data_IF_362717716863
#
_entry.id   IF_362717716863
#
_cell.length_a   1.000
_cell.length_b   1.000
_cell.length_c   1.000
_cell.angle_alpha   90.00
_cell.angle_beta   90.00
_cell.angle_gamma   90.00
#
_symmetry.space_group_name_H-M   'P 1'
#
loop_
_entity.id
_entity.type
_entity.pdbx_description
1 polymer ?
#
# COMPACT_ATOMS: atom_id res chain seq x y z
N UNK A 1 6.51 47.91 17.68
CA UNK A 1 5.08 46.92 17.32
C UNK A 1 5.11 45.66 16.81
N UNK A 2 5.37 44.65 18.00
CA UNK A 2 5.47 43.47 16.60
C UNK A 2 3.99 42.62 16.53
N UNK A 3 3.62 42.79 15.07
CA UNK A 3 1.93 41.79 14.98
C UNK A 3 2.62 40.51 15.25
N UNK A 4 1.33 40.23 15.95
CA UNK A 4 1.17 38.92 16.55
C UNK A 4 0.16 38.56 15.18
N UNK A 5 1.12 37.38 14.76
CA UNK A 5 0.41 36.08 13.59
C UNK A 5 -0.86 35.79 14.24
N UNK A 6 -2.03 36.08 14.47
CA UNK A 6 -3.22 35.41 15.14
C UNK A 6 -3.44 33.84 14.26
N UNK A 7 -3.27 32.74 14.65
CA UNK A 7 -3.90 31.55 14.13
C UNK A 7 -4.93 31.59 14.56
N UNK A 8 -5.72 31.81 13.89
CA UNK A 8 -7.09 31.61 13.67
C UNK A 8 -7.61 30.19 14.39
N UNK A 9 -7.99 29.68 15.28
CA UNK A 9 -8.07 28.00 15.63
C UNK A 9 -9.97 28.32 15.01
N UNK A 10 -9.58 26.98 13.88
CA UNK A 10 -10.74 26.89 13.07
C UNK A 10 -12.30 26.27 14.02
N UNK A 11 -13.15 26.88 13.85
CA UNK A 11 -14.66 26.18 14.65
C UNK A 11 -14.79 24.50 14.60
N UNK A 12 -15.12 23.50 15.37
CA UNK A 12 -15.37 22.48 14.78
C UNK A 12 -16.53 22.44 13.92
N UNK A 13 -17.48 23.34 14.03
CA UNK A 13 -18.94 23.53 13.05
C UNK A 13 -18.26 23.49 11.36
N UNK A 14 -17.11 24.33 11.79
CA UNK A 14 -16.64 24.80 9.86
C UNK A 14 -15.57 23.87 9.29
N UNK A 15 -15.39 22.93 10.36
CA UNK A 15 -14.44 21.92 10.01
C UNK A 15 -15.61 20.62 9.42
N UNK A 16 -16.29 20.31 10.21
CA UNK A 16 -17.03 19.36 9.38
C UNK A 16 -18.02 19.71 8.37
N UNK A 17 -18.02 21.01 8.55
CA UNK A 17 -18.55 21.75 6.72
C UNK A 17 -17.77 21.05 5.85
N UNK A 18 -16.53 21.53 5.77
CA UNK A 18 -15.38 21.20 5.02
C UNK A 18 -15.18 19.88 5.01
N UNK A 19 -15.19 19.00 5.63
CA UNK A 19 -14.48 17.62 5.72
C UNK A 19 -16.08 17.38 5.13
N UNK A 20 -17.46 17.32 5.35
CA UNK A 20 -18.92 16.83 4.46
C UNK A 20 -18.45 17.58 3.27
N UNK A 21 -18.34 18.93 2.65
CA UNK A 21 -17.61 18.83 1.47
C UNK A 21 -16.72 18.32 0.16
N UNK A 22 -16.18 17.48 1.32
CA UNK A 22 -15.12 16.58 0.32
C UNK A 22 -15.90 15.30 0.07
N UNK A 23 -16.96 14.78 0.79
CA UNK A 23 -17.59 13.58 0.31
C UNK A 23 -17.15 12.29 0.59
N UNK A 24 -16.51 12.00 1.76
CA UNK A 24 -15.62 11.07 2.51
C UNK A 24 -16.57 10.05 2.59
N UNK A 25 -15.47 8.89 2.54
CA UNK A 25 -16.73 7.59 2.18
C UNK A 25 -17.34 6.98 3.33
N UNK A 26 -18.43 6.81 3.67
CA UNK A 26 -19.09 5.95 4.85
C UNK A 26 -18.44 4.54 4.64
N UNK A 27 -18.16 4.06 6.17
CA UNK A 27 -17.78 2.71 6.43
C UNK A 27 -18.55 2.34 7.22
N UNK A 28 -18.71 0.88 6.44
CA UNK A 28 -20.50 0.14 7.04
C UNK A 28 -20.09 -0.94 7.86
N UNK A 29 -18.60 -1.35 7.79
CA UNK A 29 -18.15 -2.08 8.31
C UNK A 29 -17.84 -3.52 6.87
N UNK A 30 -16.67 -4.12 6.98
CA UNK A 30 -16.18 -5.33 5.79
C UNK A 30 -15.41 -6.79 6.58
N UNK A 31 -16.01 -7.65 5.91
CA UNK A 31 -14.72 -8.94 6.41
C UNK A 31 -13.61 -8.98 5.48
N UNK A 32 -13.06 -8.28 4.76
CA UNK A 32 -12.27 -7.48 4.16
C UNK A 32 -11.46 -6.54 4.62
N UNK A 33 -10.24 -6.62 5.60
CA UNK A 33 -9.46 -5.49 6.35
C UNK A 33 -8.93 -4.94 5.23
N UNK A 34 -8.56 -5.01 3.65
CA UNK A 34 -8.31 -4.20 2.88
C UNK A 34 -9.27 -3.15 2.73
N UNK A 35 -9.90 -3.33 2.45
CA UNK A 35 -11.07 -2.21 2.39
C UNK A 35 -11.26 -1.07 3.82
N UNK A 36 -11.12 -1.70 5.03
CA UNK A 36 -11.14 -1.30 6.41
C UNK A 36 -9.54 0.05 6.07
N UNK A 37 -8.40 -0.90 5.48
CA UNK A 37 -7.27 -0.09 5.14
C UNK A 37 -7.50 1.08 4.55
N UNK A 38 -8.04 0.65 3.11
CA UNK A 38 -8.08 1.45 2.02
C UNK A 38 -9.18 3.10 2.66
N UNK A 39 -10.23 2.50 3.44
CA UNK A 39 -11.18 3.72 3.88
C UNK A 39 -10.32 4.37 4.84
N UNK A 40 -9.56 3.79 5.81
CA UNK A 40 -8.58 5.16 6.50
C UNK A 40 -7.96 5.69 5.72
N UNK A 41 -6.99 5.20 4.84
CA UNK A 41 -6.37 5.73 3.52
C UNK A 41 -6.81 6.84 3.34
N UNK A 42 -7.73 6.86 2.42
CA UNK A 42 -8.60 7.75 1.62
C UNK A 42 -9.04 9.01 2.77
N UNK A 43 -9.90 8.37 4.18
CA UNK A 43 -10.01 9.12 5.06
C UNK A 43 -8.59 10.87 5.53
N UNK A 44 -7.06 10.17 5.61
CA UNK A 44 -6.36 10.35 6.28
C UNK A 44 -5.92 11.40 5.13
N UNK A 45 -6.17 11.33 4.17
CA UNK A 45 -5.90 12.08 2.71
C UNK A 45 -6.65 13.80 2.39
N UNK A 46 -7.99 13.20 3.09
CA UNK A 46 -8.70 14.32 3.37
C UNK A 46 -8.33 15.29 4.63
N UNK A 47 -8.56 14.36 5.97
CA UNK A 47 -7.88 15.15 7.27
C UNK A 47 -6.38 15.93 6.62
N UNK A 48 -5.55 14.83 5.94
CA UNK A 48 -4.25 16.20 5.81
C UNK A 48 -4.01 17.27 4.91
N UNK A 49 -5.62 17.29 3.92
CA UNK A 49 -5.65 18.43 3.02
C UNK A 49 -6.37 19.72 3.73
N UNK A 50 -7.06 19.29 4.82
CA UNK A 50 -8.19 20.26 5.55
C UNK A 50 -7.18 20.49 7.14
N UNK A 51 -6.28 19.80 7.34
CA UNK A 51 -5.29 20.14 8.28
C UNK A 51 -5.98 20.28 9.78
N UNK A 52 -6.30 18.83 9.76
CA UNK A 52 -7.26 18.29 10.78
C UNK A 52 -6.49 18.23 12.23
N UNK A 53 -7.21 18.33 13.22
CA UNK A 53 -6.23 17.80 14.67
C UNK A 53 -6.30 16.69 14.67
N UNK A 54 -5.71 15.32 15.88
CA UNK A 54 -6.13 14.34 16.12
C UNK A 54 -7.26 14.15 16.58
N UNK A 55 -7.80 14.96 17.29
CA UNK A 55 -9.05 14.77 18.13
C UNK A 55 -10.25 15.20 16.79
N UNK A 56 -9.92 16.00 15.94
CA UNK A 56 -10.79 16.09 14.89
C UNK A 56 -10.96 14.81 14.08
N UNK A 57 -9.56 14.57 14.11
CA UNK A 57 -9.88 13.02 12.61
C UNK A 57 -10.85 12.22 13.66
N UNK A 58 -10.56 11.56 14.83
CA UNK A 58 -11.55 10.73 15.92
C UNK A 58 -12.69 10.92 15.63
N UNK A 59 -13.02 12.28 15.60
CA UNK A 59 -14.57 12.91 15.66
C UNK A 59 -15.07 12.49 14.24
N UNK A 60 -14.70 12.76 13.44
CA UNK A 60 -15.19 12.70 12.21
C UNK A 60 -14.72 11.13 11.74
N UNK A 61 -14.18 10.49 12.00
CA UNK A 61 -14.00 9.06 11.44
C UNK A 61 -15.21 8.46 12.02
N UNK A 62 -15.34 8.72 13.61
CA UNK A 62 -16.51 8.21 14.12
C UNK A 62 -17.89 8.38 13.30
N UNK A 63 -17.97 9.73 12.67
CA UNK A 63 -19.11 10.06 12.03
C UNK A 63 -19.28 9.60 10.92
N UNK A 64 -18.42 8.89 10.31
CA UNK A 64 -18.55 8.41 8.98
C UNK A 64 -18.61 6.56 9.21
N UNK A 65 -19.12 6.09 10.35
CA UNK A 65 -19.44 5.11 10.24
C UNK A 65 -20.78 4.69 10.70
N UNK A 66 -21.27 3.71 9.83
CA UNK A 66 -22.77 3.88 9.63
C UNK A 66 -23.07 1.85 9.75
N UNK A 67 -23.95 1.56 9.63
CA UNK A 67 -24.24 0.02 9.45
C UNK A 67 -23.75 -0.50 10.71
N UNK A 68 -23.08 -1.70 10.37
CA UNK A 68 -22.84 -2.87 11.72
C UNK A 68 -21.46 -2.33 12.39
N UNK A 69 -20.52 -1.43 11.05
CA UNK A 69 -19.83 -0.35 12.41
C UNK A 69 -19.88 0.73 13.08
N UNK A 70 -21.03 1.12 12.59
CA UNK A 70 -21.55 1.77 13.29
C UNK A 70 -22.30 0.93 14.98
N UNK A 71 -22.94 0.64 14.87
CA UNK A 71 -23.69 -0.08 15.51
C UNK A 71 -22.36 -1.04 16.59
N UNK A 72 -20.97 -1.48 16.17
CA UNK A 72 -20.42 -1.92 16.47
C UNK A 72 -19.23 -1.09 17.63
N UNK A 73 -19.20 0.20 17.31
CA UNK A 73 -18.99 1.20 17.76
C UNK A 73 -19.80 2.10 19.02
N UNK A 74 -20.70 1.93 18.86
CA UNK A 74 -21.56 2.69 20.15
C UNK A 74 -21.62 1.57 21.52
N UNK A 75 -21.44 -0.17 20.89
CA UNK A 75 -21.37 -0.85 21.89
C UNK A 75 -19.96 -0.98 22.24
N UNK A 76 -18.87 -0.55 21.75
CA UNK A 76 -17.65 -0.92 22.10
C UNK A 76 -16.77 0.64 22.97
N UNK A 77 -17.57 1.27 23.05
CA UNK A 77 -17.22 2.81 23.23
C UNK A 77 -17.89 3.67 23.77
N UNK A 78 -17.07 4.28 24.97
CA UNK A 78 -16.95 5.31 25.94
C UNK A 78 -16.28 6.47 25.95
N UNK A 79 -15.16 6.45 24.96
CA UNK A 79 -13.88 6.97 25.14
C UNK A 79 -13.51 7.21 23.70
N UNK A 80 -13.67 8.19 22.58
CA UNK A 80 -12.75 8.65 21.53
C UNK A 80 -11.66 8.23 21.44
N UNK A 81 -10.65 8.54 22.63
CA UNK A 81 -9.21 8.53 22.46
C UNK A 81 -8.53 6.89 22.28
N UNK A 82 -9.81 6.28 22.31
CA UNK A 82 -9.00 4.73 21.94
C UNK A 82 -9.71 4.45 20.87
N UNK A 83 -10.73 5.37 19.85
CA UNK A 83 -11.34 4.70 18.72
C UNK A 83 -10.24 3.86 17.62
N UNK A 84 -9.11 4.58 17.90
CA UNK A 84 -7.66 3.93 16.77
C UNK A 84 -7.52 2.75 16.96
N UNK A 85 -7.08 2.41 18.39
CA UNK A 85 -6.98 1.12 18.56
C UNK A 85 -7.82 -0.10 18.37
N UNK A 86 -8.94 0.24 18.80
CA UNK A 86 -10.67 -0.51 18.87
C UNK A 86 -10.68 -1.03 17.32
N UNK A 87 -10.65 0.15 16.71
CA UNK A 87 -10.93 -0.01 14.94
C UNK A 87 -9.58 -0.72 14.66
N UNK A 88 -8.42 -0.60 14.79
CA UNK A 88 -7.34 -1.57 14.35
C UNK A 88 -8.32 -2.76 14.51
N UNK A 89 -8.05 -3.36 15.86
CA UNK A 89 -8.27 -4.75 16.15
C UNK A 89 -9.30 -4.76 15.79
N UNK A 90 -10.33 -4.75 15.46
CA UNK A 90 -11.81 -4.91 15.00
C UNK A 90 -11.63 -5.61 13.30
N UNK A 91 -11.18 -3.86 13.07
CA UNK A 91 -11.57 -4.34 10.86
C UNK A 91 -10.33 -4.45 10.52
N UNK A 92 -8.82 -4.17 11.41
CA UNK A 92 -7.53 -4.11 10.58
C UNK A 92 -6.61 -5.00 11.37
N UNK A 93 -6.89 -6.33 10.72
CA UNK A 93 -6.02 -7.52 11.87
C UNK A 93 -4.71 -7.44 11.43
N UNK A 94 -3.91 -7.12 12.49
CA UNK A 94 -2.42 -7.35 12.23
C UNK A 94 -1.75 -8.14 12.14
N UNK A 95 -2.47 -9.39 12.04
CA UNK A 95 -1.92 -10.88 11.25
C UNK A 95 -2.41 -10.79 10.20
N UNK A 96 -3.09 -9.76 9.47
CA UNK A 96 -3.20 -10.05 7.84
C UNK A 96 -2.17 -8.44 7.34
N UNK A 97 -1.66 -8.07 8.13
CA UNK A 97 -0.67 -7.42 7.79
C UNK A 97 0.67 -7.85 8.01
N UNK A 98 0.58 -8.33 8.86
CA UNK A 98 1.90 -9.35 9.03
C UNK A 98 2.01 -10.46 7.81
N UNK A 99 0.77 -11.19 7.31
CA UNK A 99 0.82 -12.03 6.39
C UNK A 99 0.99 -11.36 5.06
N UNK A 100 0.91 -9.88 5.01
CA UNK A 100 1.15 -9.08 3.66
C UNK A 100 2.38 -8.54 3.84
N UNK A 101 2.97 -8.54 4.86
CA UNK A 101 4.42 -7.90 5.02
C UNK A 101 5.39 -9.35 4.73
N UNK A 102 4.95 -10.45 5.38
CA UNK A 102 5.64 -11.37 4.51
C UNK A 102 5.56 -11.88 3.22
N UNK A 103 4.62 -11.51 2.72
CA UNK A 103 4.24 -11.69 1.58
C UNK A 103 5.07 -10.95 0.40
N UNK A 104 5.26 -9.64 0.65
CA UNK A 104 6.34 -9.00 0.25
C UNK A 104 7.37 -9.28 0.48
N UNK A 105 7.74 -9.15 1.65
CA UNK A 105 9.21 -10.35 1.92
C UNK A 105 9.53 -11.34 1.26
N UNK A 106 8.47 -12.37 0.69
CA UNK A 106 9.12 -13.54 0.02
C UNK A 106 8.54 -13.56 -1.14
N UNK A 107 8.54 -12.03 -2.05
CA UNK A 107 7.76 -12.14 -3.12
C UNK A 107 8.64 -12.10 -4.53
N UNK A 108 8.72 -13.08 -5.06
CA UNK A 108 9.82 -13.49 -6.19
C UNK A 108 8.97 -13.51 -6.74
N UNK A 109 9.57 -13.12 -8.63
CA UNK A 109 8.81 -13.03 -10.34
C UNK A 109 8.46 -14.49 -10.32
N UNK A 110 8.81 -15.59 -9.79
CA UNK A 110 8.38 -17.22 -10.61
C UNK A 110 8.64 -17.31 -11.90
N UNK A 111 6.95 -17.57 -12.12
CA UNK A 111 6.66 -17.55 -13.46
C UNK A 111 5.75 -16.75 -14.24
N UNK A 112 5.63 -15.25 -12.95
CA UNK A 112 4.78 -14.33 -13.44
C UNK A 112 5.70 -13.33 -14.32
N UNK A 113 4.85 -12.63 -15.44
CA UNK A 113 5.22 -11.81 -16.52
C UNK A 113 6.26 -10.56 -14.96
N UNK A 114 7.09 -9.94 -16.04
CA UNK A 114 7.52 -8.22 -15.51
C UNK A 114 6.63 -7.56 -14.91
N UNK A 115 5.24 -7.01 -15.98
CA UNK A 115 4.45 -6.34 -15.65
C UNK A 115 3.57 -7.31 -14.21
N UNK A 116 2.73 -8.41 -14.14
CA UNK A 116 2.21 -8.95 -13.06
C UNK A 116 3.21 -8.90 -11.97
N UNK A 117 4.28 -9.02 -11.62
CA UNK A 117 5.21 -9.52 -10.75
C UNK A 117 5.73 -7.35 -10.14
N UNK A 118 5.48 -6.75 -10.84
CA UNK A 118 5.46 -5.03 -10.68
C UNK A 118 4.32 -4.78 -10.36
N UNK A 119 2.96 -4.96 -10.72
CA UNK A 119 1.44 -4.70 -9.96
C UNK A 119 1.38 -5.74 -8.71
N UNK A 120 2.28 -6.81 -8.72
CA UNK A 120 2.06 -7.46 -7.27
C UNK A 120 3.13 -6.39 -6.13
N UNK A 121 3.97 -6.39 -6.59
CA UNK A 121 4.87 -5.71 -5.99
C UNK A 121 4.51 -4.27 -5.24
N UNK A 122 3.58 -3.35 -6.12
CA UNK A 122 3.06 -2.25 -5.70
C UNK A 122 1.60 -2.57 -4.64
N UNK A 123 1.15 -3.45 -5.38
CA UNK A 123 0.10 -3.78 -4.37
C UNK A 123 0.26 -4.51 -2.89
N UNK A 124 1.60 -5.09 -2.24
CA UNK A 124 2.13 -5.51 -1.62
C UNK A 124 2.43 -4.33 -0.81
N UNK A 125 3.65 -3.62 -1.31
CA UNK A 125 3.90 -2.43 -0.74
C UNK A 125 2.86 -1.39 -0.36
N UNK A 126 1.83 -1.58 -0.93
CA UNK A 126 0.80 -0.28 0.38
C UNK A 126 0.77 -1.06 1.71
N UNK A 127 1.08 -1.69 1.99
CA UNK A 127 0.70 -2.54 3.56
C UNK A 127 1.56 -2.37 4.30
N UNK A 128 2.95 -2.45 3.59
CA UNK A 128 4.27 -2.31 4.23
C UNK A 128 5.30 -1.09 3.52
N UNK A 129 4.31 0.29 3.62
CA UNK A 129 5.74 1.74 3.29
C UNK A 129 6.58 1.49 3.68
N UNK A 130 6.70 1.54 5.01
CA UNK A 130 8.28 1.48 5.76
C UNK A 130 9.19 0.60 5.47
N UNK A 131 8.86 -0.54 4.70
CA UNK A 131 9.73 -1.51 4.15
C UNK A 131 10.47 -1.03 3.31
N UNK A 132 9.75 -0.09 2.61
CA UNK A 132 9.93 0.63 0.89
C UNK A 132 10.10 2.09 1.07
N UNK A 133 10.14 3.16 2.26
CA UNK A 133 10.25 4.42 2.47
C UNK A 133 11.46 4.91 1.56
N UNK A 134 12.51 4.15 0.98
CA UNK A 134 13.64 5.24 0.46
C UNK A 134 13.68 4.44 -0.71
N UNK A 135 14.14 4.90 -1.87
CA UNK A 135 14.19 4.31 -3.28
C UNK A 135 15.23 3.02 -3.10
N UNK A 136 16.29 3.39 -2.35
CA UNK A 136 17.19 2.57 -2.14
C UNK A 136 16.37 0.58 -1.95
N UNK A 137 15.82 1.00 -0.44
CA UNK A 137 14.75 -0.12 -0.03
C UNK A 137 13.93 -0.78 -1.07
N UNK A 138 13.24 0.23 -1.80
CA UNK A 138 11.63 -0.19 -2.75
C UNK A 138 12.60 -1.09 -3.93
N UNK A 139 13.78 -0.57 -4.10
CA UNK A 139 14.99 -1.09 -5.61
C UNK A 139 15.38 -2.46 -4.71
N UNK A 140 16.34 -2.19 -3.98
CA UNK A 140 16.49 -3.77 -3.31
C UNK A 140 15.93 -5.11 -3.61
N UNK A 141 14.89 -4.44 -2.83
CA UNK A 141 13.39 -5.84 -3.00
C UNK A 141 12.95 -5.98 -4.35
N UNK A 142 12.49 -5.24 -4.84
CA UNK A 142 12.33 -5.12 -5.82
C UNK A 142 13.27 -6.57 -6.87
N UNK A 143 14.35 -5.92 -7.25
CA UNK A 143 15.57 -6.56 -7.94
C UNK A 143 15.80 -8.36 -6.94
N UNK A 144 15.61 -8.19 -5.92
CA UNK A 144 15.71 -9.35 -5.01
C UNK A 144 14.61 -10.09 -5.67
N UNK A 145 13.21 -10.01 -5.99
CA UNK A 145 12.57 -10.82 -6.22
C UNK A 145 12.33 -11.36 -8.24
N UNK A 146 13.42 -10.50 -8.60
CA UNK A 146 13.49 -11.01 -10.27
C UNK A 146 14.12 -11.91 -10.61
N UNK A 147 13.66 -12.18 -11.42
CA UNK A 147 14.15 -13.42 -11.83
C UNK A 147 15.50 -13.83 -12.28
N UNK A 148 16.79 -14.76 -12.13
CA UNK A 148 18.04 -14.63 -12.24
C UNK A 148 18.58 -13.97 -13.14
N UNK A 149 17.83 -14.11 -14.56
CA UNK A 149 18.32 -13.67 -16.15
C UNK A 149 18.47 -12.16 -15.74
N UNK A 150 17.13 -11.67 -15.57
CA UNK A 150 16.63 -9.98 -15.53
C UNK A 150 18.29 -9.53 -14.35
N UNK A 151 17.66 -10.46 -13.32
CA UNK A 151 18.90 -9.19 -12.11
C UNK A 151 20.55 -9.68 -12.66
N UNK A 152 20.95 -10.40 -13.17
CA UNK A 152 22.40 -10.36 -13.78
C UNK A 152 22.48 -9.30 -14.54
N UNK A 153 21.48 -8.62 -15.43
CA UNK A 153 21.12 -7.63 -16.38
C UNK A 153 21.35 -6.20 -15.61
N UNK A 154 20.66 -6.75 -14.79
CA UNK A 154 20.46 -5.25 -13.72
C UNK A 154 21.70 -4.99 -13.24
N UNK A 155 22.49 -6.27 -12.89
CA UNK A 155 23.78 -5.93 -12.31
C UNK A 155 24.67 -5.55 -13.53
N UNK A 156 25.01 -5.84 -14.21
CA UNK A 156 26.03 -5.50 -15.68
C UNK A 156 25.42 -4.26 -15.86
N UNK A 157 24.30 -3.64 -16.30
CA UNK A 157 23.94 -2.40 -16.42
C UNK A 157 24.28 -1.39 -15.14
N UNK A 158 24.39 -1.90 -14.25
CA UNK A 158 24.40 -1.01 -12.96
C UNK A 158 23.35 -0.09 -12.31
N UNK A 159 22.51 -0.86 -12.84
CA UNK A 159 20.71 0.26 -12.51
C UNK A 159 20.86 -0.02 -10.65
N UNK A 160 20.36 1.43 -10.31
CA UNK A 160 20.81 1.67 -8.96
C UNK A 160 19.23 1.80 -8.58
N UNK A 161 18.18 2.49 -9.50
CA UNK A 161 16.88 3.35 -9.07
C UNK A 161 16.05 2.28 -9.61
N UNK A 162 14.87 2.35 -8.76
CA UNK A 162 13.59 1.44 -8.94
C UNK A 162 13.01 1.92 -10.39
N UNK A 163 13.14 3.18 -11.22
CA UNK A 163 12.96 3.84 -11.99
C UNK A 163 13.75 2.77 -13.14
N UNK A 164 14.87 3.14 -13.45
CA UNK A 164 15.87 2.36 -14.20
C UNK A 164 15.79 1.23 -14.39
N UNK A 165 15.76 0.23 -13.36
CA UNK A 165 15.20 -1.15 -13.54
C UNK A 165 13.56 -1.52 -14.39
N UNK A 166 12.83 -0.69 -13.79
CA UNK A 166 11.42 -1.04 -14.78
C UNK A 166 11.65 -0.45 -16.21
N UNK A 167 12.30 0.68 -16.28
CA UNK A 167 12.59 1.12 -17.51
C UNK A 167 13.35 -0.30 -18.32
N UNK A 168 14.06 -0.52 -17.98
CA UNK A 168 15.06 -1.75 -18.52
C UNK A 168 14.67 -3.03 -18.53
N UNK A 169 13.93 -3.29 -17.56
CA UNK A 169 13.63 -5.03 -17.35
C UNK A 169 12.86 -5.18 -18.55
N UNK A 170 11.55 -4.99 -18.77
CA UNK A 170 10.75 -5.26 -20.40
C UNK A 170 11.85 -5.47 -21.09
N UNK A 171 12.51 -4.72 -21.36
CA UNK A 171 13.79 -5.19 -22.81
C UNK A 171 14.20 -6.15 -22.63
N UNK A 172 15.24 -6.51 -21.27
CA UNK A 172 15.44 -7.54 -20.99
C UNK A 172 14.85 -9.17 -21.00
N UNK A 173 13.64 -9.05 -20.26
CA UNK A 173 13.11 -9.69 -20.33
C UNK A 173 12.28 -10.28 -21.74
N UNK A 174 11.92 -9.47 -22.95
CA UNK A 174 11.82 -9.99 -24.20
C UNK A 174 13.10 -10.80 -24.91
N UNK A 175 14.39 -10.20 -24.41
CA UNK A 175 15.50 -11.14 -24.75
C UNK A 175 15.52 -12.27 -24.43
N UNK A 176 15.39 -12.49 -22.85
CA UNK A 176 15.70 -13.75 -22.69
C UNK A 176 14.23 -15.00 -22.80
N UNK A 177 13.18 -14.12 -23.00
CA UNK A 177 11.78 -15.23 -23.14
C UNK A 177 12.13 -15.30 -24.87
N UNK A 178 13.01 -14.55 -25.54
CA UNK A 178 13.31 -15.07 -27.02
C UNK A 178 14.55 -15.88 -27.17
N UNK A 179 15.48 -15.89 -26.19
CA UNK A 179 16.51 -17.01 -26.18
C UNK A 179 15.98 -18.06 -25.38
N UNK A 180 15.27 -18.19 -24.56
CA UNK A 180 14.69 -19.95 -24.31
C UNK A 180 13.37 -20.33 -24.75
N UNK A 181 13.03 -19.40 -26.12
CA UNK A 181 11.82 -20.39 -27.30
C UNK A 181 13.13 -20.93 -28.05
N UNK A 182 14.00 -20.50 -28.44
CA UNK A 182 15.97 -20.45 -29.67
C UNK A 182 16.39 -21.69 -29.03
N UNK A 183 16.14 -22.53 -27.74
CA UNK A 183 16.44 -23.80 -27.35
C UNK A 183 16.66 -24.79 -28.06
N UNK A 184 16.87 -25.43 -28.52
CA UNK A 184 16.59 -26.68 -29.17
C UNK A 184 15.72 -27.37 -28.36
N UNK A 185 14.95 -28.31 -28.73
CA UNK A 185 14.27 -29.13 -28.14
C UNK A 185 15.36 -30.69 -28.77
N UNK A 186 15.88 -30.83 -27.44
CA UNK A 186 17.10 -31.97 -28.23
C UNK A 186 16.01 -33.52 -28.19
N UNK A 187 15.79 -33.68 -29.89
CA UNK A 187 15.57 -35.14 -29.93
C UNK A 187 15.56 -36.17 -29.48
N UNK A 188 15.23 -36.65 -28.21
CA UNK A 188 15.65 -38.10 -27.48
C UNK A 188 15.79 -38.96 -28.65
N UNK A 189 16.48 -39.29 -29.40
CA UNK A 189 16.72 -40.78 -30.73
C UNK A 189 17.23 -41.50 -28.99
N UNK A 190 16.08 -42.60 -28.89
CA UNK A 190 16.34 -43.35 -28.05
C UNK A 190 17.02 -44.83 -28.76
N UNK A 191 17.92 -45.05 -27.95
CA UNK A 191 18.65 -46.82 -28.40
C UNK A 191 18.10 -47.61 -29.01
N UNK A 192 19.01 -48.20 -30.13
CA UNK A 192 17.88 -49.40 -30.91
C UNK A 192 18.00 -50.37 -30.23
#
# INVERSE_FOLDING_TARGET
MTTAIQGGNRTHLQMVEQFRRLHPLSFEGTTNPLDAEEWLRELEKVFTFINCTDDQKVISAVFMLKGDAGHWWEIQSNHLARFREHFSQKYVLEELRNEKEAELIGLIQGSMSLVEYERKFEQLSRFAPYMIDTDQLKTNRFIGGLKPNIRKHVWVLGLRTYAEVLQKAPILAREDEIASNEKPKEKVQGPP
#
